data_IF_254786808263
#
_entry.id   IF_254786808263
#
_cell.length_a   1.000
_cell.length_b   1.000
_cell.length_c   1.000
_cell.angle_alpha   90.00
_cell.angle_beta   90.00
_cell.angle_gamma   90.00
#
_symmetry.space_group_name_H-M   'P 1'
#
loop_
_entity.id
_entity.type
_entity.pdbx_description
1 polymer ?
#
# COMPACT_ATOMS: atom_id res chain seq x y z
N UNK A 1 56.85 -33.91 -27.54
CA UNK A 1 56.87 -33.23 -26.50
C UNK A 1 55.49 -33.50 -25.83
N UNK A 2 55.30 -33.95 -24.61
CA UNK A 2 54.04 -34.27 -23.96
C UNK A 2 52.72 -33.42 -24.29
N UNK A 3 51.37 -33.80 -25.02
CA UNK A 3 50.75 -33.61 -24.34
C UNK A 3 49.87 -33.51 -22.90
N UNK A 4 50.26 -32.74 -22.36
CA UNK A 4 49.21 -32.74 -20.79
C UNK A 4 47.44 -32.62 -20.94
N UNK A 5 47.35 -33.57 -20.88
CA UNK A 5 45.60 -33.90 -20.44
C UNK A 5 45.79 -33.03 -18.71
N UNK A 6 45.29 -31.98 -18.64
CA UNK A 6 44.62 -31.34 -17.44
C UNK A 6 43.69 -32.56 -16.82
N UNK A 7 43.39 -33.09 -15.97
CA UNK A 7 42.30 -33.80 -15.61
C UNK A 7 41.60 -32.73 -14.17
N UNK A 8 40.30 -32.37 -15.16
CA UNK A 8 39.48 -31.92 -14.06
C UNK A 8 39.19 -32.66 -12.88
N UNK A 9 39.33 -32.06 -11.68
CA UNK A 9 39.09 -32.71 -10.70
C UNK A 9 37.78 -31.86 -10.36
N UNK A 10 36.98 -32.66 -10.21
CA UNK A 10 35.77 -32.61 -9.75
C UNK A 10 35.83 -32.35 -8.28
N UNK A 11 36.03 -30.64 -7.99
CA UNK A 11 35.64 -30.27 -7.10
C UNK A 11 34.25 -30.34 -6.57
N UNK A 12 33.67 -32.00 -6.29
CA UNK A 12 32.45 -32.06 -4.83
C UNK A 12 32.69 -30.65 -3.89
N UNK A 13 32.54 -29.61 -4.28
CA UNK A 13 32.22 -28.73 -2.94
C UNK A 13 30.46 -29.15 -2.43
N UNK A 14 31.22 -29.33 -0.88
CA UNK A 14 29.86 -29.82 -0.20
C UNK A 14 28.98 -29.12 -0.17
N UNK A 15 27.62 -29.43 -0.15
CA UNK A 15 26.61 -27.92 -0.92
C UNK A 15 26.36 -28.06 0.63
N UNK A 16 26.92 -26.82 0.93
CA UNK A 16 26.38 -25.60 2.08
C UNK A 16 24.90 -25.46 1.72
N UNK A 17 23.99 -26.14 1.24
CA UNK A 17 22.52 -25.93 0.77
C UNK A 17 22.46 -24.55 0.02
N UNK A 18 21.31 -23.77 0.63
CA UNK A 18 21.11 -22.50 0.40
C UNK A 18 22.21 -21.60 0.01
N UNK A 19 23.15 -21.62 0.85
CA UNK A 19 24.36 -20.45 0.67
C UNK A 19 25.57 -20.89 -0.80
N UNK A 20 25.93 -22.01 -1.08
CA UNK A 20 26.51 -21.80 -1.97
C UNK A 20 25.82 -22.60 -3.46
N UNK A 21 24.69 -23.19 -3.01
CA UNK A 21 23.40 -23.27 -4.57
C UNK A 21 23.00 -23.04 -4.80
N UNK A 22 22.84 -21.17 -4.27
CA UNK A 22 21.56 -20.31 -5.21
C UNK A 22 22.88 -19.56 -5.68
N UNK A 23 24.59 -19.15 -5.01
CA UNK A 23 25.11 -18.62 -5.97
C UNK A 23 25.88 -19.06 -7.27
N UNK A 24 25.97 -20.41 -7.19
CA UNK A 24 26.56 -21.03 -8.53
C UNK A 24 25.06 -21.19 -9.50
N UNK A 25 25.43 -19.99 -10.31
CA UNK A 25 25.01 -20.12 -11.94
C UNK A 25 24.83 -21.73 -12.19
N UNK A 26 23.33 -22.12 -12.61
CA UNK A 26 23.16 -23.26 -13.37
C UNK A 26 23.98 -23.44 -14.49
N UNK A 27 24.96 -24.51 -14.76
CA UNK A 27 25.31 -24.77 -15.77
C UNK A 27 24.86 -24.97 -16.72
N UNK A 28 23.53 -25.68 -16.95
CA UNK A 28 22.31 -25.85 -17.99
C UNK A 28 21.05 -24.59 -17.87
N UNK A 29 20.82 -24.30 -18.95
CA UNK A 29 19.48 -23.32 -19.22
C UNK A 29 18.45 -24.20 -18.35
N UNK A 30 17.74 -24.13 -17.62
CA UNK A 30 16.71 -24.31 -17.55
C UNK A 30 15.11 -23.61 -17.54
N UNK A 31 14.40 -24.16 -18.12
CA UNK A 31 13.04 -23.50 -18.21
C UNK A 31 12.09 -22.85 -16.95
N UNK A 32 12.15 -21.47 -17.45
CA UNK A 32 11.23 -20.25 -16.54
C UNK A 32 10.28 -20.55 -16.66
N UNK A 33 9.45 -21.16 -15.72
CA UNK A 33 7.70 -21.77 -15.53
C UNK A 33 7.05 -20.10 -16.02
N UNK A 34 5.97 -20.03 -17.30
CA UNK A 34 5.31 -18.78 -17.13
C UNK A 34 5.95 -18.01 -18.20
N UNK A 35 7.37 -18.52 -18.90
CA UNK A 35 8.09 -17.66 -19.80
C UNK A 35 8.40 -18.47 -21.03
N UNK A 36 7.79 -18.16 -22.32
CA UNK A 36 8.23 -18.91 -23.36
C UNK A 36 9.29 -18.91 -23.71
N UNK A 37 9.81 -19.36 -24.92
CA UNK A 37 10.56 -19.77 -25.54
C UNK A 37 10.93 -18.53 -26.46
N UNK A 38 10.15 -18.51 -26.97
CA UNK A 38 9.71 -17.01 -27.72
C UNK A 38 10.80 -15.47 -27.32
N UNK A 39 9.47 -15.47 -26.17
CA UNK A 39 9.96 -13.86 -25.17
C UNK A 39 11.57 -14.36 -24.38
N UNK A 40 12.36 -15.34 -24.48
CA UNK A 40 13.64 -15.49 -23.69
C UNK A 40 14.68 -14.88 -24.82
N UNK A 41 14.21 -15.28 -26.24
CA UNK A 41 14.87 -15.02 -27.83
C UNK A 41 14.77 -13.22 -27.63
N UNK A 42 13.64 -13.26 -27.44
CA UNK A 42 13.77 -11.37 -27.84
C UNK A 42 14.51 -10.78 -27.08
N UNK A 43 13.75 -10.79 -25.41
CA UNK A 43 14.54 -10.56 -24.34
C UNK A 43 16.34 -10.29 -24.69
N UNK A 44 16.75 -11.58 -25.15
CA UNK A 44 18.34 -11.66 -25.68
C UNK A 44 18.92 -10.59 -26.49
N UNK A 45 17.74 -10.55 -27.72
CA UNK A 45 18.02 -9.52 -28.58
C UNK A 45 17.60 -8.21 -28.41
N UNK A 46 16.67 -7.99 -27.52
CA UNK A 46 17.07 -6.33 -26.84
C UNK A 46 18.44 -5.91 -25.98
N UNK A 47 19.02 -7.24 -25.11
CA UNK A 47 19.96 -7.36 -24.27
C UNK A 47 21.23 -6.64 -25.34
N UNK A 48 20.88 -7.49 -26.45
CA UNK A 48 22.19 -7.45 -27.40
C UNK A 48 22.00 -6.01 -28.26
N UNK A 49 21.37 -5.37 -28.32
CA UNK A 49 21.07 -4.25 -29.05
C UNK A 49 21.61 -2.91 -28.00
N UNK A 50 20.87 -3.34 -26.84
CA UNK A 50 21.54 -2.71 -25.77
C UNK A 50 22.80 -2.14 -25.79
N UNK A 51 23.71 -3.65 -25.41
CA UNK A 51 24.78 -3.64 -25.15
C UNK A 51 25.75 -3.40 -26.54
N UNK A 52 24.82 -3.77 -27.64
CA UNK A 52 26.38 -3.00 -28.79
C UNK A 52 25.82 -1.51 -29.00
N UNK A 53 24.66 -0.73 -28.80
CA UNK A 53 24.55 0.60 -28.57
C UNK A 53 25.49 1.20 -27.80
N UNK A 54 25.38 0.74 -26.48
CA UNK A 54 26.38 1.27 -25.40
C UNK A 54 28.14 1.23 -25.77
N UNK A 55 28.27 -0.29 -26.81
CA UNK A 55 29.51 -0.19 -27.20
C UNK A 55 29.76 0.53 -27.89
N UNK A 56 29.27 1.56 -29.41
CA UNK A 56 29.37 2.10 -30.30
C UNK A 56 29.44 3.34 -29.80
N UNK A 57 28.33 4.16 -28.34
CA UNK A 57 28.62 5.11 -27.74
C UNK A 57 30.27 4.85 -27.12
N UNK A 58 30.66 4.41 -26.79
CA UNK A 58 32.08 4.18 -25.77
C UNK A 58 33.09 4.20 -26.76
N UNK A 59 32.75 3.73 -28.04
CA UNK A 59 34.02 3.39 -29.02
C UNK A 59 33.67 4.71 -30.09
N UNK A 60 33.08 5.95 -29.90
CA UNK A 60 32.89 6.97 -30.52
C UNK A 60 32.51 6.96 -31.65
N UNK A 61 31.99 5.81 -32.47
CA UNK A 61 31.54 5.39 -34.17
C UNK A 61 29.93 5.85 -33.87
N UNK A 62 29.25 6.87 -33.29
CA UNK A 62 27.88 7.74 -33.33
C UNK A 62 28.04 8.55 -34.78
N UNK A 63 28.80 8.55 -35.54
CA UNK A 63 28.92 9.10 -36.51
C UNK A 63 28.25 9.13 -37.53
N UNK A 64 28.47 7.50 -38.50
CA UNK A 64 27.67 6.91 -39.18
C UNK A 64 27.05 6.05 -39.82
N UNK A 65 25.78 6.32 -38.69
CA UNK A 65 24.49 5.86 -38.65
C UNK A 65 23.43 7.08 -38.29
N UNK A 66 23.90 8.15 -38.18
CA UNK A 66 23.36 9.13 -37.85
C UNK A 66 22.01 9.50 -39.15
N UNK A 67 22.47 9.35 -39.98
CA UNK A 67 21.86 9.84 -41.33
C UNK A 67 20.80 9.09 -42.52
N UNK A 68 20.83 7.55 -41.70
CA UNK A 68 20.17 6.89 -42.52
C UNK A 68 18.65 6.85 -42.42
N UNK A 69 18.01 7.41 -41.03
CA UNK A 69 16.77 7.10 -40.87
C UNK A 69 15.85 8.17 -40.14
N UNK A 70 16.24 10.07 -40.07
CA UNK A 70 15.71 10.51 -39.07
C UNK A 70 14.86 11.09 -40.23
N UNK A 71 13.92 10.36 -40.65
CA UNK A 71 11.98 10.52 -40.81
C UNK A 71 11.44 9.78 -40.48
N UNK A 72 11.67 9.32 -39.25
CA UNK A 72 10.16 9.26 -37.92
C UNK A 72 9.52 10.17 -37.51
N UNK A 73 8.70 10.96 -37.39
CA UNK A 73 8.26 11.62 -36.65
C UNK A 73 7.98 10.75 -35.54
N UNK A 74 8.53 11.25 -34.67
CA UNK A 74 8.77 10.44 -33.43
C UNK A 74 8.10 11.08 -32.28
N UNK A 75 6.96 10.51 -32.38
CA UNK A 75 5.80 10.50 -31.29
C UNK A 75 6.14 10.32 -30.09
N UNK A 76 7.14 9.93 -29.74
CA UNK A 76 7.85 10.47 -28.01
C UNK A 76 8.68 11.53 -27.88
N UNK A 77 8.93 12.48 -29.05
CA UNK A 77 8.96 13.89 -28.91
C UNK A 77 8.02 15.13 -28.85
N UNK A 78 6.61 14.14 -29.21
CA UNK A 78 5.75 15.35 -29.19
C UNK A 78 5.18 14.86 -27.08
N UNK A 79 6.11 16.13 -26.79
CA UNK A 79 5.13 16.22 -25.45
C UNK A 79 4.04 17.19 -25.35
N UNK A 80 3.31 16.08 -24.40
CA UNK A 80 1.67 16.62 -24.36
C UNK A 80 1.84 17.73 -23.40
N UNK A 81 0.89 18.68 -24.56
CA UNK A 81 0.62 20.13 -24.19
C UNK A 81 0.24 20.59 -22.74
N UNK A 82 -0.62 19.53 -22.42
CA UNK A 82 -1.61 19.42 -21.46
C UNK A 82 -0.64 18.73 -19.93
N UNK A 83 0.65 18.35 -20.26
CA UNK A 83 1.02 17.92 -19.06
C UNK A 83 2.12 19.15 -19.12
N UNK A 84 2.47 19.94 -19.74
CA UNK A 84 3.79 21.74 -19.69
C UNK A 84 2.28 22.45 -19.13
N UNK A 85 0.89 22.32 -19.22
CA UNK A 85 -0.25 23.26 -19.24
C UNK A 85 -0.51 23.15 -17.56
N UNK A 86 -0.20 22.09 -16.82
CA UNK A 86 -0.16 21.56 -15.49
C UNK A 86 1.06 21.63 -15.08
N UNK A 87 2.11 21.60 -15.59
CA UNK A 87 3.53 21.86 -14.51
C UNK A 87 3.32 23.51 -14.66
N UNK A 88 2.85 24.31 -15.83
CA UNK A 88 3.10 25.67 -15.42
C UNK A 88 1.80 26.02 -14.36
N UNK A 89 0.73 25.48 -14.20
CA UNK A 89 0.15 26.22 -13.37
C UNK A 89 0.14 25.68 -11.94
N UNK A 90 1.23 24.64 -11.21
CA UNK A 90 1.78 23.79 -10.43
C UNK A 90 2.38 25.26 -10.06
N UNK A 91 3.82 25.23 -10.73
CA UNK A 91 4.82 26.40 -10.16
C UNK A 91 4.70 28.04 -10.19
N UNK A 92 3.23 27.96 -10.84
CA UNK A 92 2.78 29.69 -10.09
C UNK A 92 2.23 29.20 -9.04
N UNK A 93 1.29 28.03 -8.67
CA UNK A 93 0.74 28.00 -7.13
C UNK A 93 1.48 28.20 -6.00
N UNK A 94 2.66 27.10 -6.33
CA UNK A 94 4.05 26.87 -5.22
C UNK A 94 4.71 28.07 -5.32
N UNK A 95 4.59 29.28 -6.31
CA UNK A 95 5.15 30.29 -5.90
C UNK A 95 4.12 31.39 -4.99
N UNK A 96 2.95 30.95 -5.37
CA UNK A 96 1.52 32.34 -4.71
C UNK A 96 1.58 31.24 -3.02
N UNK A 97 1.91 29.98 -2.87
CA UNK A 97 1.80 29.70 -1.53
C UNK A 97 3.40 30.51 -0.93
N UNK A 98 4.80 30.43 -1.76
CA UNK A 98 5.88 31.37 -1.03
C UNK A 98 5.84 32.24 -1.13
N UNK A 99 4.78 32.92 -1.55
CA UNK A 99 4.77 34.66 -1.57
C UNK A 99 4.43 35.29 0.15
N UNK A 100 4.40 34.20 0.96
CA UNK A 100 3.81 34.25 2.10
C UNK A 100 3.23 35.16 3.08
N UNK A 101 2.37 35.78 2.40
CA UNK A 101 1.74 36.65 2.74
C UNK A 101 0.22 36.70 3.90
N UNK A 102 -0.16 35.06 3.37
CA UNK A 102 -1.59 34.36 4.12
C UNK A 102 -0.73 33.78 5.55
N UNK A 103 0.72 33.46 5.49
CA UNK A 103 1.41 33.23 6.47
C UNK A 103 1.46 34.62 7.46
N UNK A 104 1.92 35.50 7.02
CA UNK A 104 2.20 36.74 8.07
C UNK A 104 0.64 37.12 8.05
N UNK A 105 -0.34 37.19 7.44
CA UNK A 105 -1.38 37.80 8.01
C UNK A 105 -1.80 36.54 8.82
N UNK A 106 -1.63 35.25 9.30
CA UNK A 106 -2.01 34.23 9.90
C UNK A 106 -1.07 34.37 11.38
N UNK A 107 0.25 35.02 11.51
CA UNK A 107 0.88 35.01 12.16
C UNK A 107 0.54 36.23 13.13
N UNK A 108 0.38 37.58 12.03
CA UNK A 108 -0.26 39.06 12.54
C UNK A 108 -1.55 38.65 13.78
N UNK A 109 -2.41 37.62 13.09
CA UNK A 109 -3.86 37.69 13.98
C UNK A 109 -3.68 36.63 15.33
N UNK A 110 -2.39 35.93 15.64
CA UNK A 110 -1.63 35.36 16.31
C UNK A 110 -1.31 36.32 17.80
N UNK A 111 -0.28 36.80 16.82
CA UNK A 111 0.01 37.91 18.00
C UNK A 111 -0.79 38.90 18.78
N UNK A 112 -2.15 39.40 17.38
CA UNK A 112 -2.75 40.23 18.49
C UNK A 112 -3.61 39.48 19.38
N UNK A 113 -3.84 37.88 19.29
CA UNK A 113 -4.35 37.47 20.45
C UNK A 113 -3.89 37.22 21.64
N UNK A 114 -2.27 37.05 21.85
CA UNK A 114 -1.49 36.59 22.04
C UNK A 114 -1.44 38.41 23.20
N UNK A 115 -1.50 38.95 22.95
CA UNK A 115 -1.74 40.98 23.13
C UNK A 115 -2.69 40.81 24.06
N UNK A 116 -4.05 40.80 23.59
CA UNK A 116 -5.04 40.33 24.24
C UNK A 116 -5.12 39.48 25.71
N UNK A 117 -4.70 38.20 25.45
CA UNK A 117 -4.55 37.27 26.54
C UNK A 117 -3.51 37.85 27.64
N UNK A 118 -2.25 38.73 27.22
CA UNK A 118 -1.24 39.37 27.93
C UNK A 118 -1.52 40.26 29.10
N UNK A 119 -2.85 41.36 28.19
CA UNK A 119 -3.61 42.92 28.41
C UNK A 119 -4.58 41.71 29.47
N UNK A 120 -5.10 40.54 29.40
CA UNK A 120 -6.42 40.11 30.56
C UNK A 120 -7.40 41.09 30.43
N UNK A 121 -7.47 41.08 28.62
CA UNK A 121 -8.73 41.97 27.97
C UNK A 121 -9.36 40.52 27.17
N UNK A 122 -10.29 39.51 27.71
CA UNK A 122 -10.48 39.16 26.77
C UNK A 122 -11.72 39.33 27.20
N UNK A 123 -12.89 39.73 26.25
CA UNK A 123 -14.43 39.78 26.10
C UNK A 123 -14.86 38.81 26.58
N UNK A 124 -16.30 38.43 27.24
CA UNK A 124 -16.39 37.50 27.92
C UNK A 124 -17.12 36.77 27.00
N UNK A 125 -17.34 37.03 25.69
CA UNK A 125 -17.79 36.58 24.69
C UNK A 125 -17.17 35.36 23.86
N UNK A 126 -16.00 35.27 24.28
CA UNK A 126 -15.03 34.41 23.61
C UNK A 126 -15.05 33.02 24.72
N UNK A 127 -15.51 33.33 25.67
CA UNK A 127 -15.71 32.18 26.67
C UNK A 127 -16.94 31.43 27.04
N UNK A 128 -17.89 32.37 26.44
CA UNK A 128 -19.61 32.11 26.26
C UNK A 128 -19.52 30.73 25.22
N UNK A 129 -18.65 30.67 23.93
CA UNK A 129 -18.52 30.27 23.06
C UNK A 129 -17.66 28.70 23.21
N UNK A 130 -16.91 28.87 24.27
CA UNK A 130 -15.92 27.50 24.73
C UNK A 130 -16.95 26.45 25.79
N UNK A 131 -17.85 26.73 26.05
CA UNK A 131 -18.85 25.90 26.26
C UNK A 131 -19.64 25.32 25.51
N UNK A 132 -20.44 24.77 24.45
CA UNK A 132 -21.19 24.23 23.57
C UNK A 132 -22.77 23.75 24.40
N UNK A 133 -22.88 23.75 25.41
CA UNK A 133 -23.86 23.93 26.54
C UNK A 133 -23.48 24.91 27.48
N UNK A 134 -24.63 25.89 27.68
CA UNK A 134 -24.89 26.67 28.63
C UNK A 134 -25.31 26.23 29.70
N UNK A 135 -24.50 25.43 31.11
CA UNK A 135 -24.87 24.81 32.32
C UNK A 135 -25.57 25.83 33.49
N UNK A 136 -25.51 27.03 33.20
CA UNK A 136 -26.26 27.92 33.63
C UNK A 136 -27.83 28.24 33.34
N UNK A 137 -28.30 27.61 31.95
CA UNK A 137 -29.63 27.53 31.23
C UNK A 137 -30.20 26.59 31.49
N UNK A 138 -29.20 25.06 31.90
CA UNK A 138 -30.11 24.11 32.32
C UNK A 138 -30.81 23.96 33.27
N UNK A 139 -30.33 24.79 34.60
CA UNK A 139 -31.36 24.93 36.07
C UNK A 139 -32.80 25.64 35.29
N UNK A 140 -32.60 26.08 34.50
CA UNK A 140 -33.52 27.48 34.35
C UNK A 140 -34.86 26.90 33.12
N UNK A 141 -34.41 26.15 32.87
CA UNK A 141 -34.94 25.10 31.79
C UNK A 141 -35.81 24.26 32.25
N UNK A 142 -36.11 23.63 33.06
CA UNK A 142 -36.35 22.23 33.95
C UNK A 142 -37.92 23.44 34.05
N UNK A 143 -38.02 24.15 34.93
CA UNK A 143 -39.31 25.13 35.37
C UNK A 143 -40.33 25.86 34.06
N UNK A 144 -39.18 26.45 32.78
CA UNK A 144 -39.62 27.07 31.62
C UNK A 144 -40.52 26.15 31.00
N UNK A 145 -40.01 24.50 30.83
CA UNK A 145 -40.47 23.18 29.82
C UNK A 145 -41.49 22.57 30.61
N UNK A 146 -41.62 22.85 31.63
CA UNK A 146 -43.11 22.24 32.77
C UNK A 146 -44.33 23.47 32.36
N UNK A 147 -44.10 24.59 32.26
CA UNK A 147 -44.80 25.59 31.73
C UNK A 147 -45.24 25.62 30.27
N UNK A 148 -44.34 25.49 29.14
CA UNK A 148 -44.85 25.13 27.75
C UNK A 148 -45.59 23.67 27.20
N UNK A 149 -45.62 22.70 28.42
CA UNK A 149 -46.70 21.46 28.46
C UNK A 149 -47.71 21.69 28.73
N UNK A 150 -48.03 22.93 29.81
CA UNK A 150 -49.08 23.12 30.30
C UNK A 150 -49.78 23.78 28.72
N UNK A 151 -49.08 24.76 28.21
CA UNK A 151 -50.10 25.42 26.94
C UNK A 151 -49.81 24.88 25.46
N UNK A 152 -49.49 23.53 25.87
CA UNK A 152 -49.43 23.45 24.23
C UNK A 152 -50.79 22.23 23.56
N UNK A 153 -51.24 21.88 24.40
CA UNK A 153 -52.85 21.17 24.01
C UNK A 153 -53.87 22.06 23.31
N UNK A 154 -53.54 23.65 23.05
CA UNK A 154 -54.50 24.35 22.27
C UNK A 154 -54.04 24.80 20.97
N UNK A 155 -54.64 24.67 19.94
CA UNK A 155 -54.71 25.77 18.86
C UNK A 155 -54.00 25.10 17.67
N UNK A 156 -54.80 24.50 16.51
CA UNK A 156 -54.11 24.62 15.39
C UNK A 156 -54.38 26.04 14.15
N UNK A 157 -53.53 26.27 13.61
CA UNK A 157 -53.36 27.11 12.54
C UNK A 157 -52.11 27.80 11.98
N UNK A 158 -52.19 27.59 10.05
CA UNK A 158 -51.27 27.92 9.61
C UNK A 158 -51.09 29.28 8.81
N UNK A 159 -49.53 29.57 8.50
CA UNK A 159 -49.51 31.12 7.50
C UNK A 159 -47.53 30.97 7.38
N UNK A 160 -46.96 30.53 6.42
CA UNK A 160 -46.63 31.20 5.25
C UNK A 160 -45.84 32.79 5.12
N UNK A 161 -44.67 32.71 4.63
CA UNK A 161 -44.09 33.71 3.64
C UNK A 161 -42.85 33.33 4.58
N UNK A 162 -41.59 32.94 3.98
CA UNK A 162 -41.03 33.53 2.21
C UNK A 162 -39.74 34.51 2.41
N UNK A 163 -38.75 34.51 1.75
CA UNK A 163 -37.13 35.14 1.59
C UNK A 163 -36.21 34.60 2.56
N UNK A 164 -35.15 34.29 1.73
CA UNK A 164 -33.72 34.06 2.57
C UNK A 164 -32.58 34.94 2.84
N UNK A 165 -30.97 35.06 2.14
CA UNK A 165 -30.51 33.70 2.35
C UNK A 165 -28.93 33.61 3.50
N UNK A 166 -28.50 32.30 3.00
CA UNK A 166 -27.36 32.12 3.80
C UNK A 166 -26.58 31.84 4.81
N UNK A 167 -26.20 30.98 5.15
CA UNK A 167 -24.94 30.84 5.40
C UNK A 167 -24.32 29.17 6.42
N UNK A 168 -23.55 28.29 5.89
CA UNK A 168 -23.38 27.06 6.03
C UNK A 168 -22.97 27.11 7.35
N UNK A 169 -23.53 25.80 7.74
CA UNK A 169 -23.64 25.31 8.92
C UNK A 169 -22.74 23.90 9.23
N UNK A 170 -21.08 24.56 8.84
CA UNK A 170 -20.05 23.62 8.94
C UNK A 170 -20.12 22.66 10.37
N UNK A 171 -20.93 22.18 10.08
CA UNK A 171 -20.68 20.83 11.03
C UNK A 171 -19.36 19.79 11.20
N UNK A 172 -18.29 20.43 11.63
CA UNK A 172 -17.23 20.06 11.71
C UNK A 172 -16.98 18.73 12.21
N UNK A 173 -16.55 17.64 11.96
CA UNK A 173 -16.69 15.73 11.85
C UNK A 173 -15.48 15.52 13.16
N UNK A 174 -15.86 14.59 13.60
CA UNK A 174 -14.85 14.37 14.39
C UNK A 174 -13.66 13.31 14.04
N UNK A 175 -12.26 13.76 13.87
CA UNK A 175 -11.71 13.44 13.01
C UNK A 175 -10.76 12.46 13.70
N UNK A 176 -11.45 11.23 12.76
CA UNK A 176 -10.74 9.60 12.78
C UNK A 176 -10.19 9.68 11.61
N UNK A 177 -8.95 9.49 11.71
CA UNK A 177 -7.96 8.89 10.56
C UNK A 177 -7.53 9.12 9.48
N UNK A 178 -6.15 9.40 9.26
CA UNK A 178 -5.61 9.81 8.67
C UNK A 178 -6.18 8.55 7.00
N UNK A 179 -6.67 8.78 6.14
CA UNK A 179 -6.21 8.81 4.71
C UNK A 179 -7.45 7.76 3.71
N UNK A 180 -8.30 8.43 3.31
CA UNK A 180 -8.75 8.09 2.21
C UNK A 180 -10.07 9.72 1.24
N UNK A 181 -9.20 10.52 0.53
CA UNK A 181 -10.34 11.66 -0.19
C UNK A 181 -11.31 10.75 -0.88
N UNK A 182 -12.42 11.23 0.01
CA UNK A 182 -13.77 11.16 -0.05
C UNK A 182 -14.65 12.32 -0.80
N UNK A 183 -13.28 12.56 -2.09
CA UNK A 183 -13.64 13.31 -2.70
C UNK A 183 -15.05 12.64 -3.74
N UNK A 184 -16.20 13.71 -3.22
CA UNK A 184 -17.54 13.00 -4.08
C UNK A 184 -18.42 12.24 -3.07
N UNK A 185 -19.28 12.54 -2.32
CA UNK A 185 -20.22 12.30 -1.60
C UNK A 185 -21.53 12.12 -2.56
N UNK A 186 -21.47 10.79 -3.27
CA UNK A 186 -22.62 10.47 -3.32
C UNK A 186 -23.28 9.63 -2.19
N UNK A 187 -24.42 9.61 -1.38
CA UNK A 187 -24.18 8.93 -0.44
C UNK A 187 -24.23 7.38 -0.29
N UNK A 188 -23.26 6.92 -0.46
CA UNK A 188 -23.16 5.08 -0.29
C UNK A 188 -24.56 4.30 0.46
N UNK A 189 -25.46 4.32 -0.47
CA UNK A 189 -26.84 2.91 -0.46
C UNK A 189 -26.48 2.61 0.68
N UNK A 190 -27.75 2.25 1.26
CA UNK A 190 -27.94 1.27 2.75
C UNK A 190 -27.65 -0.32 2.35
N UNK A 191 -27.72 -0.07 1.02
CA UNK A 191 -27.60 -1.66 0.67
C UNK A 191 -26.10 -1.84 0.46
N UNK A 192 -25.20 -0.81 0.32
CA UNK A 192 -23.98 -1.15 -0.14
C UNK A 192 -23.17 -1.30 1.28
N UNK A 193 -23.70 -0.64 2.74
CA UNK A 193 -23.36 -0.56 3.90
C UNK A 193 -23.52 -1.91 3.87
N UNK A 194 -24.70 -2.65 3.88
CA UNK A 194 -25.28 -3.93 4.22
C UNK A 194 -23.83 -5.01 3.64
N UNK A 195 -23.71 -4.73 2.24
CA UNK A 195 -22.73 -5.80 1.36
C UNK A 195 -21.52 -5.58 1.85
N UNK A 196 -21.06 -4.45 2.24
CA UNK A 196 -19.52 -4.58 3.24
C UNK A 196 -19.28 -4.83 4.48
N UNK A 197 -20.66 -4.80 5.37
CA UNK A 197 -20.74 -6.25 6.24
C UNK A 197 -20.54 -6.92 6.54
N UNK A 198 -21.09 -7.56 5.46
CA UNK A 198 -21.44 -9.12 5.02
C UNK A 198 -20.21 -9.84 4.70
N UNK A 199 -19.72 -9.01 3.97
CA UNK A 199 -18.19 -9.58 3.18
C UNK A 199 -17.64 -9.49 3.88
N UNK A 200 -17.40 -8.37 4.98
CA UNK A 200 -16.42 -8.72 5.63
C UNK A 200 -17.01 -9.45 7.18
N UNK A 201 -17.52 -10.16 7.19
CA UNK A 201 -18.54 -11.11 8.47
C UNK A 201 -17.88 -12.37 7.74
N UNK A 202 -18.49 -12.38 5.92
CA UNK A 202 -17.78 -14.03 5.57
C UNK A 202 -16.11 -14.15 5.13
N UNK A 203 -15.45 -12.55 5.27
CA UNK A 203 -14.04 -13.00 5.36
C UNK A 203 -13.71 -13.25 7.08
N UNK A 204 -14.32 -13.13 7.93
CA UNK A 204 -14.12 -13.28 9.22
C UNK A 204 -14.35 -14.73 8.97
N UNK A 205 -15.21 -15.53 9.02
CA UNK A 205 -15.76 -16.99 9.02
C UNK A 205 -14.67 -17.76 8.05
N UNK A 206 -14.72 -17.48 7.27
CA UNK A 206 -13.58 -18.09 5.90
C UNK A 206 -12.45 -18.31 7.16
N UNK A 207 -11.88 -16.82 7.87
CA UNK A 207 -10.47 -17.10 8.50
C UNK A 207 -10.46 -17.96 9.97
N UNK A 208 -11.44 -17.76 10.46
CA UNK A 208 -11.48 -19.25 11.05
C UNK A 208 -11.80 -20.20 10.62
N UNK A 209 -13.35 -20.94 10.02
CA UNK A 209 -12.67 -21.80 9.25
C UNK A 209 -11.67 -22.33 8.99
N UNK A 210 -10.52 -21.80 8.09
CA UNK A 210 -9.28 -22.22 7.91
C UNK A 210 -8.27 -22.45 9.04
N UNK A 211 -8.28 -21.35 10.47
CA UNK A 211 -7.84 -22.10 11.19
C UNK A 211 -8.64 -23.35 11.75
N UNK A 212 -9.12 -23.40 12.20
CA UNK A 212 -10.07 -24.52 12.73
C UNK A 212 -9.30 -26.55 11.51
N UNK A 213 -9.72 -25.93 10.46
CA UNK A 213 -8.70 -27.25 9.76
C UNK A 213 -7.21 -27.08 9.61
N UNK A 214 -6.45 -25.59 9.87
CA UNK A 214 -5.34 -25.85 10.28
C UNK A 214 -5.08 -26.39 11.39
N UNK A 215 -5.86 -26.17 12.97
CA UNK A 215 -5.81 -27.14 14.13
C UNK A 215 -5.82 -28.44 13.76
N UNK A 216 -7.23 -28.54 12.98
CA UNK A 216 -6.87 -30.05 13.12
C UNK A 216 -5.97 -30.88 11.92
N UNK A 217 -5.49 -29.78 10.76
CA UNK A 217 -4.56 -30.94 10.54
C UNK A 217 -2.84 -30.82 10.85
N UNK A 218 -2.65 -30.25 11.73
CA UNK A 218 -1.34 -29.44 12.55
C UNK A 218 -0.96 -31.10 13.33
N UNK A 219 -1.99 -31.90 14.09
CA UNK A 219 -1.32 -32.84 14.34
C UNK A 219 -1.09 -34.18 13.38
N UNK A 220 -2.09 -34.02 12.70
CA UNK A 220 -1.66 -35.26 11.41
C UNK A 220 -0.37 -35.06 10.62
N UNK A 221 -0.12 -33.79 10.68
CA UNK A 221 1.54 -33.65 9.92
C UNK A 221 2.29 -34.12 10.64
N UNK A 222 2.61 -33.72 12.26
CA UNK A 222 2.98 -34.58 13.17
C UNK A 222 3.50 -35.69 13.07
N UNK A 223 2.30 -36.27 13.11
CA UNK A 223 2.15 -37.74 13.16
C UNK A 223 2.56 -38.58 11.50
N UNK A 224 2.05 -37.80 10.91
CA UNK A 224 2.94 -38.32 9.05
C UNK A 224 4.70 -38.40 9.11
N UNK A 225 5.19 -36.69 9.60
CA UNK A 225 6.30 -36.64 10.06
C UNK A 225 7.08 -37.51 10.63
N UNK A 226 6.40 -37.70 11.49
CA UNK A 226 7.13 -39.03 12.76
C UNK A 226 7.21 -40.58 12.09
N UNK A 227 5.93 -41.01 10.95
CA UNK A 227 6.14 -42.01 10.93
C UNK A 227 6.94 -42.21 9.44
N UNK A 228 7.18 -40.96 8.72
CA UNK A 228 8.45 -41.07 7.71
C UNK A 228 10.01 -40.92 8.67
N UNK A 229 10.01 -40.57 9.82
CA UNK A 229 11.21 -40.88 10.43
C UNK A 229 11.52 -41.73 10.90
N UNK A 230 10.53 -42.68 11.29
CA UNK A 230 10.44 -44.21 11.55
C UNK A 230 10.83 -45.11 10.55
N UNK A 231 10.09 -44.67 9.57
CA UNK A 231 9.98 -45.77 8.46
C UNK A 231 11.90 -45.51 7.98
N UNK A 232 12.17 -44.72 7.74
CA UNK A 232 13.50 -44.11 7.46
C UNK A 232 15.17 -44.76 8.33
N UNK A 233 14.68 -44.79 9.99
CA UNK A 233 15.25 -45.44 10.97
C UNK A 233 15.39 -47.21 11.11
N UNK A 234 13.97 -47.57 10.26
CA UNK A 234 13.86 -49.19 9.98
C UNK A 234 14.82 -49.38 8.49
N UNK A 235 14.41 -48.77 7.51
CA UNK A 235 15.36 -48.90 6.15
C UNK A 235 17.00 -48.69 6.49
N UNK A 236 17.60 -47.78 7.28
CA UNK A 236 18.51 -47.53 7.78
C UNK A 236 18.87 -49.15 8.54
N UNK A 237 18.51 -49.32 9.22
CA UNK A 237 18.59 -50.64 9.87
C UNK A 237 18.61 -51.94 9.08
N UNK A 238 17.58 -52.32 8.13
CA UNK A 238 18.05 -52.87 7.31
C UNK A 238 18.94 -52.87 6.08
N UNK A 239 19.41 -52.20 6.18
CA UNK A 239 20.83 -52.07 4.85
C UNK A 239 21.55 -52.30 5.49
N UNK A 240 21.92 -51.88 7.23
CA UNK A 240 22.98 -51.98 7.70
C UNK A 240 23.10 -53.60 8.08
N UNK A 241 22.06 -54.72 8.45
CA UNK A 241 22.04 -55.96 8.42
C UNK A 241 22.35 -56.42 7.63
N UNK A 242 21.88 -55.64 6.06
CA UNK A 242 21.86 -56.63 4.60
C UNK A 242 23.21 -56.57 4.34
N UNK A 243 24.09 -55.33 4.88
CA UNK A 243 25.79 -55.11 4.49
C UNK A 243 26.53 -56.38 5.13
N UNK A 244 26.42 -56.05 6.60
CA UNK A 244 26.50 -57.11 7.74
C UNK A 244 26.21 -58.79 7.40
N UNK A 245 25.55 -59.25 6.51
CA UNK A 245 25.14 -60.44 5.99
C UNK A 245 25.94 -60.56 4.86
N UNK A 246 26.07 -59.60 4.32
CA UNK A 246 26.88 -59.62 2.94
C UNK A 246 28.41 -60.42 3.51
N UNK A 247 29.02 -59.68 4.21
CA UNK A 247 30.42 -59.42 4.96
C UNK A 247 30.90 -60.76 5.50
N UNK A 248 29.95 -61.09 6.11
CA UNK A 248 29.93 -62.60 7.04
C UNK A 248 29.58 -63.90 5.57
N UNK A 249 28.75 -63.82 4.56
CA UNK A 249 28.98 -64.53 3.34
C UNK A 249 29.89 -64.62 2.91
N UNK A 250 31.17 -64.13 2.69
CA UNK A 250 32.25 -63.97 1.98
C UNK A 250 33.65 -64.40 2.75
N UNK A 251 33.45 -64.96 3.94
CA UNK A 251 34.16 -65.73 4.58
C UNK A 251 33.63 -66.92 4.71
#
# INVERSE_FOLDING_TARGET
>A
MEEQAVAGKDRRVESLGWLTESSIMPKKKKAIEGVGASSIVELRAQLYRTQEDAKRIKTGDADAVLHRSLKKTDTFYKKNTGVEERANRDKLQLKAETDGSASYAALEKKAQLYEKLARGELSDEDEREKYSVDFLRKGLLEDEFRSLEAEGAGEVAPMQSNEGPTQDSSSIERRSGIGWSSDKAVGISQEHKILVREVNQETIEAREQATLLKQLSNPLKHILKGCKCFHWRIDRKLQGLSLELRLTAQF
#
